data_IF_561360090149
#
_entry.id   IF_561360090149
#
_cell.length_a   1.000
_cell.length_b   1.000
_cell.length_c   1.000
_cell.angle_alpha   90.00
_cell.angle_beta   90.00
_cell.angle_gamma   90.00
#
_symmetry.space_group_name_H-M   'P 1'
#
loop_
_entity.id
_entity.type
_entity.pdbx_description
1 polymer ?
#
# COMPACT_ATOMS: atom_id res chain seq x y z
N UNK A 1 7.08 -11.21 14.58
CA UNK A 1 5.15 -11.66 14.48
C UNK A 1 5.60 -12.12 12.90
N UNK A 2 5.39 -13.68 12.50
CA UNK A 2 5.19 -14.08 11.47
C UNK A 2 3.67 -13.97 11.00
N UNK A 3 3.14 -13.08 10.09
CA UNK A 3 2.15 -13.55 9.33
C UNK A 3 1.79 -14.43 8.68
N UNK A 4 1.99 -15.74 9.71
CA UNK A 4 1.37 -17.16 9.39
C UNK A 4 -0.58 -16.30 8.80
N UNK A 5 -0.69 -15.07 7.61
CA UNK A 5 -1.88 -15.48 7.84
C UNK A 5 -3.02 -16.10 7.11
N UNK A 6 -3.23 -17.70 7.62
CA UNK A 6 -4.11 -18.32 7.63
C UNK A 6 -4.93 -18.62 6.38
N UNK A 7 -4.61 -19.21 5.23
CA UNK A 7 -5.55 -19.74 4.40
C UNK A 7 -6.67 -20.59 5.47
N UNK A 8 -6.18 -20.53 6.48
CA UNK A 8 -7.19 -21.78 7.34
C UNK A 8 -8.28 -21.72 7.14
N UNK A 9 -9.42 -20.95 6.64
CA UNK A 9 -10.50 -20.31 6.20
C UNK A 9 -11.13 -20.74 4.91
N UNK A 10 -10.18 -21.24 3.74
CA UNK A 10 -10.54 -21.56 2.51
C UNK A 10 -10.64 -20.39 1.68
N UNK A 11 -9.79 -19.43 1.83
CA UNK A 11 -10.44 -18.05 0.77
C UNK A 11 -8.72 -17.79 0.45
N UNK A 12 -8.34 -18.01 -1.33
CA UNK A 12 -7.30 -17.87 -1.57
C UNK A 12 -7.41 -16.49 -2.30
N UNK A 13 -6.44 -15.49 -2.71
CA UNK A 13 -6.00 -15.05 -3.09
C UNK A 13 -5.88 -15.09 -4.65
N UNK A 14 -6.57 -14.72 -5.89
CA UNK A 14 -6.50 -15.29 -6.79
C UNK A 14 -5.70 -13.97 -7.90
N UNK A 15 -6.54 -13.05 -7.46
CA UNK A 15 -6.06 -11.45 -8.28
C UNK A 15 -5.83 -10.26 -7.95
N UNK A 16 -5.11 -9.56 -8.02
CA UNK A 16 -5.44 -8.41 -7.68
C UNK A 16 -6.68 -7.34 -8.70
N UNK A 17 -7.44 -6.46 -8.23
CA UNK A 17 -7.99 -5.46 -9.01
C UNK A 17 -8.03 -4.31 -8.38
N UNK A 18 -8.38 -3.28 -9.22
CA UNK A 18 -8.20 -2.18 -8.94
C UNK A 18 -8.33 -1.04 -7.54
N UNK A 19 -9.42 -1.94 -6.66
CA UNK A 19 -9.71 -1.41 -5.61
C UNK A 19 -9.72 -2.34 -4.44
N UNK A 20 -8.85 -3.63 -4.78
CA UNK A 20 -8.78 -4.71 -3.50
C UNK A 20 -7.85 -5.83 -4.35
N UNK A 21 -8.81 -7.10 -3.50
CA UNK A 21 -8.09 -8.38 -4.20
C UNK A 21 -9.54 -9.44 -4.33
N UNK A 22 -9.51 -10.00 -5.41
CA UNK A 22 -10.24 -10.91 -5.88
C UNK A 22 -9.94 -12.24 -4.54
N UNK A 23 -10.80 -12.95 -4.05
CA UNK A 23 -10.51 -13.96 -3.18
C UNK A 23 -11.52 -15.08 -3.96
N UNK A 24 -11.22 -16.40 -3.89
CA UNK A 24 -11.73 -17.29 -4.13
C UNK A 24 -11.66 -18.50 -3.03
N UNK A 25 -13.11 -19.06 -2.97
CA UNK A 25 -13.27 -20.36 -1.91
C UNK A 25 -12.64 -21.32 -2.73
N UNK A 26 -11.34 -22.19 -2.13
CA UNK A 26 -10.36 -22.98 -2.27
C UNK A 26 -10.57 -24.01 -1.13
N UNK A 27 -10.49 -25.32 -1.73
CA UNK A 27 -10.53 -26.02 -0.70
C UNK A 27 -9.39 -25.89 0.32
N UNK A 28 -9.74 -26.13 1.62
CA UNK A 28 -8.78 -25.91 2.72
C UNK A 28 -7.16 -26.62 2.51
N UNK A 29 -6.68 -26.49 1.21
CA UNK A 29 -4.87 -26.99 1.69
C UNK A 29 -4.02 -26.20 1.59
N UNK A 30 -3.38 -27.10 2.48
CA UNK A 30 -2.16 -26.17 3.14
C UNK A 30 -1.51 -25.57 2.35
N UNK A 31 -1.27 -24.02 2.43
CA UNK A 31 -0.92 -23.34 1.18
C UNK A 31 -0.36 -22.35 1.95
N UNK A 32 1.01 -21.99 1.14
CA UNK A 32 1.44 -20.85 1.94
C UNK A 32 1.82 -19.92 0.77
N UNK A 33 1.50 -19.02 1.13
CA UNK A 33 1.56 -17.39 0.48
C UNK A 33 2.88 -16.01 0.66
N UNK A 34 3.87 -16.10 -0.51
CA UNK A 34 4.67 -15.10 -0.37
C UNK A 34 4.54 -13.99 -1.31
N UNK A 35 4.02 -12.56 -0.72
CA UNK A 35 4.03 -11.37 -1.27
C UNK A 35 5.41 -10.59 -1.35
N UNK A 36 6.00 -10.61 -2.80
CA UNK A 36 7.09 -9.09 -2.85
C UNK A 36 6.77 -8.06 -3.56
N UNK A 37 7.65 -6.95 -3.08
CA UNK A 37 7.64 -5.76 -3.65
C UNK A 37 8.90 -5.63 -4.00
N UNK A 38 8.67 -5.65 -5.84
CA UNK A 38 10.30 -5.38 -6.24
C UNK A 38 9.80 -4.31 -8.01
N UNK A 39 10.64 -3.07 -8.01
CA UNK A 39 10.57 -2.70 -9.53
C UNK A 39 10.90 -3.68 -10.39
N UNK A 40 10.28 -4.23 -11.51
CA UNK A 40 11.09 -4.82 -12.32
C UNK A 40 11.08 -4.71 -13.58
N UNK A 41 11.67 -4.36 -14.99
CA UNK A 41 11.64 -3.97 -16.03
C UNK A 41 10.98 -5.27 -16.43
N UNK A 42 10.14 -5.00 -17.76
CA UNK A 42 9.32 -6.02 -18.84
C UNK A 42 10.32 -7.20 -18.67
N UNK A 43 11.41 -7.36 -18.94
CA UNK A 43 12.58 -8.45 -18.99
C UNK A 43 13.01 -8.94 -18.37
N UNK A 44 12.50 -8.28 -17.22
CA UNK A 44 13.14 -9.12 -16.27
C UNK A 44 12.63 -9.94 -15.21
N UNK A 45 11.27 -9.52 -14.93
CA UNK A 45 10.09 -10.14 -14.92
C UNK A 45 9.89 -11.73 -14.87
N UNK A 46 10.09 -12.11 -16.05
CA UNK A 46 10.02 -13.80 -16.48
C UNK A 46 10.88 -14.57 -15.85
N UNK A 47 12.56 -13.68 -16.26
CA UNK A 47 13.41 -14.79 -15.04
C UNK A 47 13.51 -14.61 -13.57
N UNK A 48 13.05 -13.34 -13.30
CA UNK A 48 12.32 -13.37 -12.03
C UNK A 48 11.23 -14.42 -11.37
N UNK A 49 10.07 -14.91 -12.42
CA UNK A 49 9.32 -15.54 -12.05
C UNK A 49 9.88 -17.17 -12.40
N UNK A 50 10.87 -17.83 -13.13
CA UNK A 50 11.32 -18.51 -13.22
C UNK A 50 12.39 -19.04 -11.99
N UNK A 51 12.56 -17.89 -11.90
CA UNK A 51 13.79 -18.18 -10.49
C UNK A 51 12.99 -18.85 -9.37
N UNK A 52 11.58 -18.01 -9.43
CA UNK A 52 11.29 -18.85 -8.06
C UNK A 52 10.43 -20.04 -8.28
N UNK A 53 9.65 -20.32 -9.96
CA UNK A 53 9.39 -21.63 -9.72
C UNK A 53 10.18 -22.78 -9.68
N UNK A 54 11.64 -22.67 -9.82
CA UNK A 54 12.29 -23.51 -9.66
C UNK A 54 12.80 -23.92 -7.82
N UNK A 55 12.29 -22.96 -7.36
CA UNK A 55 12.49 -22.79 -5.98
C UNK A 55 11.06 -23.37 -5.16
N UNK A 56 9.74 -23.79 -5.95
CA UNK A 56 8.73 -24.57 -5.89
C UNK A 56 7.64 -23.81 -5.32
N UNK A 57 8.21 -22.10 -6.14
CA UNK A 57 6.84 -21.58 -5.56
C UNK A 57 5.84 -20.93 -7.03
N UNK A 58 4.93 -21.11 -7.01
CA UNK A 58 4.15 -21.05 -8.30
C UNK A 58 3.74 -19.09 -8.36
N UNK A 59 3.80 -18.91 -8.76
CA UNK A 59 3.37 -17.15 -9.47
C UNK A 59 2.03 -17.15 -10.09
N UNK A 60 1.18 -16.37 -9.29
CA UNK A 60 -0.40 -16.29 -9.05
C UNK A 60 -0.50 -14.92 -10.02
N UNK A 61 -0.40 -13.53 -9.58
CA UNK A 61 -0.58 -12.22 -10.23
C UNK A 61 0.41 -10.96 -9.79
N UNK A 62 0.77 -10.14 -10.50
CA UNK A 62 1.19 -9.08 -10.35
C UNK A 62 0.38 -7.63 -10.08
N UNK A 63 0.81 -6.99 -9.66
CA UNK A 63 0.33 -5.72 -9.50
C UNK A 63 1.18 -4.22 -8.78
N UNK A 64 1.70 -3.22 -9.40
CA UNK A 64 2.18 -1.85 -8.69
C UNK A 64 3.16 -2.76 -8.19
N UNK A 65 3.81 -3.34 -8.60
CA UNK A 65 5.22 -3.37 -8.57
C UNK A 65 5.05 -4.68 -7.62
N UNK A 66 3.80 -5.46 -6.91
CA UNK A 66 4.10 -6.47 -5.64
C UNK A 66 3.86 -7.65 -6.70
N UNK A 67 4.41 -8.75 -6.42
CA UNK A 67 4.37 -10.06 -7.22
C UNK A 67 3.58 -11.06 -6.28
N UNK A 68 2.51 -11.90 -6.42
CA UNK A 68 2.34 -12.67 -5.50
C UNK A 68 2.68 -14.08 -6.00
N UNK A 69 2.79 -14.97 -5.10
CA UNK A 69 3.41 -16.56 -5.03
C UNK A 69 2.89 -17.46 -4.10
N UNK A 70 2.37 -18.58 -4.50
CA UNK A 70 2.22 -19.59 -3.66
C UNK A 70 3.20 -20.39 -3.49
N UNK A 71 2.87 -21.64 -2.53
CA UNK A 71 3.81 -22.92 -2.54
C UNK A 71 2.99 -23.61 -1.48
N UNK A 72 3.60 -25.09 -1.04
CA UNK A 72 3.80 -25.90 -0.30
C UNK A 72 4.23 -25.77 0.81
N UNK A 73 3.69 -25.67 1.75
CA UNK A 73 4.04 -25.82 3.05
C UNK A 73 5.48 -26.86 3.46
N UNK A 74 6.33 -26.12 4.22
CA UNK A 74 7.86 -26.87 3.81
C UNK A 74 8.73 -26.21 3.04
N UNK A 75 8.17 -25.19 1.82
CA UNK A 75 9.07 -24.75 0.88
C UNK A 75 9.82 -23.43 1.57
N UNK A 76 10.57 -23.45 1.05
CA UNK A 76 11.97 -22.48 1.52
C UNK A 76 11.44 -21.28 1.63
N UNK A 77 10.96 -20.35 2.58
CA UNK A 77 10.77 -18.98 2.36
C UNK A 77 11.22 -17.92 1.41
N UNK A 78 11.06 -17.28 0.24
CA UNK A 78 11.55 -16.40 -0.66
C UNK A 78 12.27 -15.33 0.29
N UNK A 79 11.76 -15.01 1.80
CA UNK A 79 12.56 -14.38 2.60
C UNK A 79 13.00 -14.89 3.84
N UNK A 80 14.55 -15.29 3.83
CA UNK A 80 15.09 -15.68 4.91
C UNK A 80 14.94 -14.38 5.59
N UNK A 81 15.03 -13.50 5.79
CA UNK A 81 15.59 -12.59 6.94
C UNK A 81 14.07 -11.58 7.04
N UNK A 82 13.30 -11.11 8.23
CA UNK A 82 12.53 -9.67 8.67
C UNK A 82 13.33 -8.66 8.17
N UNK A 83 13.98 -8.20 7.61
CA UNK A 83 15.04 -7.48 7.56
C UNK A 83 14.93 -6.26 6.43
N UNK A 84 13.73 -5.89 5.52
CA UNK A 84 13.51 -5.66 5.01
C UNK A 84 11.46 -4.72 4.89
N UNK A 85 11.17 -4.68 5.85
CA UNK A 85 10.50 -3.98 6.29
C UNK A 85 10.58 -2.40 6.45
N UNK A 86 11.54 -1.73 7.11
CA UNK A 86 11.88 -0.22 7.30
C UNK A 86 12.26 0.35 5.56
N UNK A 87 12.96 -0.21 4.92
CA UNK A 87 13.41 0.07 3.82
C UNK A 87 12.47 0.67 2.20
N UNK A 88 11.50 -0.80 2.28
CA UNK A 88 10.42 -0.40 1.48
C UNK A 88 9.49 0.33 1.74
N UNK A 89 8.98 0.94 3.41
CA UNK A 89 8.45 2.13 3.95
C UNK A 89 8.90 3.45 3.40
N UNK A 90 10.03 3.50 3.49
CA UNK A 90 10.97 4.45 3.44
C UNK A 90 10.55 5.21 1.70
N UNK A 91 10.70 4.44 0.59
CA UNK A 91 10.47 4.33 -0.32
C UNK A 91 9.10 4.78 -0.89
N UNK A 92 7.63 4.09 -0.27
CA UNK A 92 6.84 4.37 0.17
C UNK A 92 6.34 5.52 0.67
N UNK A 93 7.12 6.34 1.30
CA UNK A 93 6.81 7.60 1.66
C UNK A 93 7.00 8.55 0.84
N UNK A 94 8.27 8.33 0.24
CA UNK A 94 8.65 9.75 -0.68
C UNK A 94 7.29 10.24 -1.35
N UNK A 95 6.40 9.86 -2.63
CA UNK A 95 5.38 10.58 -3.09
C UNK A 95 4.49 10.95 -2.30
N UNK A 96 4.00 10.03 -0.83
CA UNK A 96 3.25 10.70 0.14
C UNK A 96 3.42 11.86 0.60
N UNK A 97 4.69 12.05 0.84
CA UNK A 97 5.34 13.65 1.41
C UNK A 97 4.98 15.11 0.04
N UNK A 98 5.25 14.38 -1.03
CA UNK A 98 5.37 15.43 -2.44
C UNK A 98 3.32 15.80 -2.22
N UNK A 99 3.39 14.81 -2.64
CA UNK A 99 1.18 14.54 -2.22
C UNK A 99 0.98 15.68 -1.65
N UNK A 100 1.62 15.77 -0.30
CA UNK A 100 0.34 16.74 1.05
C UNK A 100 1.19 17.63 0.76
N UNK A 101 2.66 17.82 0.49
CA UNK A 101 3.10 19.47 0.15
C UNK A 101 2.29 20.18 -0.91
N UNK A 102 2.45 19.46 -1.98
CA UNK A 102 1.59 20.09 -3.13
C UNK A 102 -0.10 20.17 -2.56
N UNK A 103 -0.71 19.23 -2.13
CA UNK A 103 -1.94 19.36 -1.30
C UNK A 103 -1.91 20.57 -0.45
N UNK A 104 -1.04 20.80 0.63
CA UNK A 104 -1.24 22.05 1.42
C UNK A 104 -0.84 23.11 0.85
N UNK A 105 0.32 23.31 -0.13
CA UNK A 105 0.25 24.53 -0.99
C UNK A 105 -1.16 25.05 -1.49
N UNK A 106 -2.14 23.90 -1.92
CA UNK A 106 -2.61 24.17 -2.80
C UNK A 106 -4.08 24.56 -1.93
N UNK A 107 -4.50 24.50 -0.60
CA UNK A 107 -4.96 24.97 0.05
C UNK A 107 -4.42 26.31 0.72
N UNK A 108 -3.91 26.37 1.10
CA UNK A 108 -2.86 28.09 1.18
C UNK A 108 -3.04 29.32 0.29
N UNK A 109 -2.89 28.38 -0.67
CA UNK A 109 -3.35 29.51 -2.21
C UNK A 109 -4.34 29.78 -2.32
N UNK A 110 -5.69 28.87 -2.27
CA UNK A 110 -7.11 28.49 -2.35
C UNK A 110 -7.56 29.58 -0.93
N UNK A 111 -6.89 29.72 0.39
CA UNK A 111 -7.10 30.29 1.26
C UNK A 111 -6.99 31.97 0.78
N UNK A 112 -5.83 32.42 0.62
CA UNK A 112 -5.63 33.29 -0.23
C UNK A 112 -6.26 34.08 -1.12
N UNK A 113 -6.62 33.46 -2.10
CA UNK A 113 -7.60 33.68 -3.09
C UNK A 113 -9.05 33.99 -2.78
N UNK A 114 -9.81 33.16 -1.01
CA UNK A 114 -10.88 33.19 -0.91
C UNK A 114 -10.80 34.77 -0.08
N UNK A 115 -9.68 34.99 0.45
CA UNK A 115 -9.59 35.81 1.64
C UNK A 115 -9.32 37.22 0.70
N UNK A 116 -9.00 37.42 -0.35
CA UNK A 116 -9.47 38.47 -1.65
C UNK A 116 -10.44 38.82 -2.22
N UNK A 117 -11.14 37.36 -2.06
CA UNK A 117 -12.62 37.95 -2.77
C UNK A 117 -13.69 37.86 -2.17
N UNK A 118 -14.79 39.16 -2.44
CA UNK A 118 -15.64 39.20 -2.11
C UNK A 118 -17.16 39.05 -3.07
N UNK A 119 -18.28 39.17 -2.04
CA UNK A 119 -19.57 38.61 -2.45
C UNK A 119 -19.60 37.12 -2.61
N UNK A 120 -21.21 36.53 -3.27
CA UNK A 120 -20.98 34.88 -3.61
C UNK A 120 -20.45 33.96 -3.35
N UNK A 121 -18.98 34.05 -4.12
CA UNK A 121 -17.65 33.45 -3.86
C UNK A 121 -16.93 33.11 -2.68
N UNK A 122 -17.21 34.06 -1.68
CA UNK A 122 -16.62 34.15 -0.26
C UNK A 122 -17.39 32.84 0.36
N UNK A 123 -18.57 32.66 -0.05
CA UNK A 123 -19.84 31.88 1.04
C UNK A 123 -19.04 30.36 0.28
N UNK A 124 -19.03 30.83 -1.42
CA UNK A 124 -18.71 28.96 -1.69
C UNK A 124 -17.68 28.46 -1.22
N UNK A 125 -16.35 29.44 -1.52
CA UNK A 125 -15.23 29.39 -1.03
C UNK A 125 -14.66 28.96 0.84
N UNK A 126 -15.53 29.22 1.44
CA UNK A 126 -15.61 28.47 3.31
C UNK A 126 -16.45 27.17 3.64
N UNK A 127 -17.40 27.48 2.54
CA UNK A 127 -18.15 25.77 2.63
C UNK A 127 -17.35 25.27 2.04
N UNK A 128 -16.60 25.19 0.66
CA UNK A 128 -15.31 24.29 0.99
C UNK A 128 -14.65 23.94 1.29
N UNK A 129 -13.80 25.05 2.10
CA UNK A 129 -12.83 24.97 3.20
C UNK A 129 -13.44 24.06 4.19
N UNK A 130 -14.64 24.39 4.88
CA UNK A 130 -15.15 23.35 6.13
C UNK A 130 -15.36 22.03 5.91
N UNK A 131 -15.78 21.65 4.46
CA UNK A 131 -15.85 20.03 4.12
C UNK A 131 -14.64 19.64 4.29
N UNK A 132 -13.29 20.84 3.25
CA UNK A 132 -11.57 20.04 3.49
C UNK A 132 -11.70 19.56 4.98
N UNK A 133 -11.83 20.84 5.81
CA UNK A 133 -11.22 20.45 7.21
C UNK A 133 -11.74 19.00 7.64
N UNK A 134 -13.15 18.91 7.58
CA UNK A 134 -13.78 17.62 7.66
C UNK A 134 -12.94 15.96 6.77
N UNK A 135 -12.34 16.81 6.25
CA UNK A 135 -11.21 15.30 5.77
C UNK A 135 -9.86 15.07 6.08
N UNK A 136 -9.07 16.37 6.61
CA UNK A 136 -8.01 16.65 6.08
C UNK A 136 -7.98 16.26 8.12
N UNK A 137 -8.72 16.39 9.08
CA UNK A 137 -8.29 16.31 10.25
C UNK A 137 -8.17 14.83 10.71
N UNK A 138 -9.07 13.68 9.85
CA UNK A 138 -8.90 12.63 10.38
C UNK A 138 -7.54 11.84 9.42
N UNK A 139 -7.03 12.72 8.45
CA UNK A 139 -5.73 11.92 7.93
C UNK A 139 -4.52 12.37 8.37
N UNK A 140 -4.66 14.07 9.05
CA UNK A 140 -3.42 14.47 10.42
C UNK A 140 -3.51 13.35 11.25
N UNK A 141 -4.38 13.02 12.09
CA UNK A 141 -4.82 12.00 13.06
C UNK A 141 -3.86 10.58 12.58
N UNK A 142 -4.49 10.17 11.45
CA UNK A 142 -3.37 9.32 11.25
C UNK A 142 -2.11 9.12 10.79
N UNK A 143 -1.88 10.57 10.22
CA UNK A 143 -0.24 10.81 10.00
C UNK A 143 0.51 10.48 11.53
N UNK A 144 0.01 11.64 12.73
CA UNK A 144 0.45 11.57 13.75
C UNK A 144 0.47 10.00 14.65
N UNK A 145 -0.48 9.61 14.41
CA UNK A 145 -0.75 7.66 15.15
C UNK A 145 0.49 7.15 14.18
N UNK A 146 0.63 7.16 13.05
CA UNK A 146 1.72 6.10 12.15
C UNK A 146 3.10 6.95 12.34
N UNK A 147 3.29 8.50 12.84
CA UNK A 147 4.50 8.78 13.01
C UNK A 147 4.92 8.38 14.68
N UNK A 148 4.04 8.68 15.27
CA UNK A 148 3.96 8.15 17.09
C UNK A 148 4.52 6.40 16.65
N UNK A 149 3.86 5.73 16.22
CA UNK A 149 4.07 4.30 15.95
C UNK A 149 5.37 4.05 15.60
N UNK A 150 5.99 4.50 15.01
CA UNK A 150 7.87 4.65 14.10
C UNK A 150 8.52 4.90 14.97
N UNK A 151 8.24 6.25 16.06
CA UNK A 151 9.20 6.36 17.19
C UNK A 151 9.05 5.86 18.33
N UNK A 152 8.26 4.95 18.42
CA UNK A 152 8.50 3.73 19.41
C UNK A 152 8.25 2.63 19.32
N UNK A 153 8.84 2.39 18.01
CA UNK A 153 9.60 1.12 17.32
C UNK A 153 10.40 0.89 17.02
N UNK A 154 11.64 2.29 17.74
CA UNK A 154 13.12 2.39 17.90
C UNK A 154 13.94 2.51 19.05
#
# INVERSE_FOLDING_TARGET
>A
MSENGSAAKGWIVQRFKRLGYELEKGIAEDIIFSLDIRELGENELEEYIEMFELSGWEYICSSYNMHLFKAKPGTKPIYTDKATKQEKIKNLRKPVKVTVAISTALLIVGYIVYSISSGLLSTIFETVFLFSLVITIPMLMTLIATYYHSLRTR
#
